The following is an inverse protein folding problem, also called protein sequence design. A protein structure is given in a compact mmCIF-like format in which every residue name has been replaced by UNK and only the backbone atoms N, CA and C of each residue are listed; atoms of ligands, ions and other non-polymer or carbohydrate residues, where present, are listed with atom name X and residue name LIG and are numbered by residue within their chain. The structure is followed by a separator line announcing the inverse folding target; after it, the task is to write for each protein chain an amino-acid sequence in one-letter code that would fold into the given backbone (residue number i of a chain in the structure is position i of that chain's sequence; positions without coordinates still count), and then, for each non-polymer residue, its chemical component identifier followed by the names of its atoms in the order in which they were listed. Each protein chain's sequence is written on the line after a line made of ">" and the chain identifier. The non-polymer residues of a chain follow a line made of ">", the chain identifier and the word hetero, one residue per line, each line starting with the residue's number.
data_IF_937408414959
#
_entry.id   IF_937408414959
#
_cell.length_a   1.000
_cell.length_b   1.000
_cell.length_c   1.000
_cell.angle_alpha   90.00
_cell.angle_beta   90.00
_cell.angle_gamma   90.00
#
_symmetry.space_group_name_H-M   'P 1'
#
loop_
_entity.id
_entity.type
_entity.pdbx_description
1 polymer ?
#
# COMPACT_ATOMS: atom_id res chain seq x y z
N UNK A 1 13.52 83.25 -15.29
CA UNK A 1 14.56 82.96 -16.93
C UNK A 1 15.67 81.75 -16.29
N UNK A 2 15.61 80.61 -16.33
CA UNK A 2 17.14 79.86 -16.40
C UNK A 2 16.83 78.65 -16.80
N UNK A 3 17.24 78.88 -18.20
CA UNK A 3 17.34 77.08 -18.60
C UNK A 3 18.73 76.94 -19.14
N UNK A 4 18.60 75.99 -18.85
CA UNK A 4 20.04 75.14 -19.57
C UNK A 4 21.63 74.88 -18.70
N UNK A 5 21.23 73.25 -18.28
CA UNK A 5 22.38 72.47 -18.27
C UNK A 5 22.70 71.42 -18.00
N UNK A 6 21.45 70.34 -18.32
CA UNK A 6 21.28 68.96 -18.27
C UNK A 6 21.61 68.00 -19.26
N UNK A 7 22.25 68.12 -20.28
CA UNK A 7 22.93 67.99 -21.34
C UNK A 7 24.32 67.28 -21.72
N UNK A 8 25.01 67.10 -20.39
CA UNK A 8 26.64 67.01 -20.70
C UNK A 8 27.00 65.17 -20.36
N UNK A 9 26.01 65.06 -19.84
CA UNK A 9 26.31 63.63 -18.76
C UNK A 9 26.23 62.01 -19.47
N UNK A 10 25.77 61.70 -20.49
CA UNK A 10 25.68 60.98 -21.59
C UNK A 10 26.73 60.41 -22.68
N UNK A 11 27.72 61.78 -22.22
CA UNK A 11 28.59 61.51 -23.64
C UNK A 11 30.36 60.67 -22.89
N UNK A 12 30.18 60.56 -21.74
CA UNK A 12 31.41 60.29 -21.13
C UNK A 12 31.82 58.16 -20.60
N UNK A 13 31.21 57.98 -21.09
CA UNK A 13 30.91 56.03 -20.52
C UNK A 13 31.41 55.49 -21.84
N UNK A 14 32.55 55.71 -22.80
CA UNK A 14 32.93 54.75 -24.07
C UNK A 14 34.18 55.66 -24.32
N UNK A 15 35.42 55.78 -23.45
CA UNK A 15 36.23 56.10 -23.91
C UNK A 15 37.38 54.51 -24.34
N UNK A 16 37.51 54.58 -25.32
CA UNK A 16 38.28 53.20 -25.67
C UNK A 16 37.48 52.74 -27.19
N UNK A 17 38.31 52.63 -28.65
CA UNK A 17 37.41 52.48 -30.04
C UNK A 17 38.15 50.67 -29.89
N UNK A 18 36.80 50.12 -30.79
CA UNK A 18 37.26 48.85 -31.88
C UNK A 18 37.06 47.71 -30.67
N UNK A 19 38.45 47.70 -30.10
CA UNK A 19 38.65 46.53 -29.24
C UNK A 19 37.54 46.10 -27.84
N UNK A 20 36.72 47.26 -27.22
CA UNK A 20 35.68 47.11 -26.50
C UNK A 20 34.08 46.16 -27.04
N UNK A 21 33.95 46.78 -28.51
CA UNK A 21 33.47 46.14 -29.13
C UNK A 21 33.37 45.31 -29.53
N UNK A 22 34.46 44.78 -30.02
CA UNK A 22 34.98 43.24 -30.51
C UNK A 22 34.98 42.25 -29.08
N UNK A 23 35.07 42.97 -27.86
CA UNK A 23 35.32 41.87 -26.67
C UNK A 23 33.65 42.19 -26.23
N UNK A 24 32.95 42.54 -26.62
CA UNK A 24 31.20 43.03 -25.92
C UNK A 24 30.85 41.66 -27.35
N UNK A 25 31.29 41.71 -28.40
CA UNK A 25 30.87 41.30 -29.29
C UNK A 25 30.98 39.43 -29.57
N UNK A 26 32.24 39.10 -29.00
CA UNK A 26 32.73 37.77 -28.59
C UNK A 26 32.04 37.00 -27.44
N UNK A 27 32.05 37.91 -26.39
CA UNK A 27 30.90 37.58 -25.51
C UNK A 27 29.18 37.22 -25.41
N UNK A 28 29.15 37.69 -26.71
CA UNK A 28 28.02 37.60 -26.73
C UNK A 28 27.48 36.23 -27.69
N UNK A 29 28.60 36.13 -28.69
CA UNK A 29 28.56 34.90 -29.57
C UNK A 29 28.89 33.83 -28.74
N UNK A 30 30.13 33.63 -27.73
CA UNK A 30 30.24 32.31 -26.22
C UNK A 30 29.18 32.17 -25.92
N UNK A 31 27.83 33.43 -25.28
CA UNK A 31 26.65 33.10 -24.39
C UNK A 31 25.84 32.46 -25.90
N UNK A 32 25.72 32.85 -26.47
CA UNK A 32 25.07 32.18 -27.65
C UNK A 32 25.55 31.05 -28.08
N UNK A 33 26.34 30.97 -28.07
CA UNK A 33 26.99 29.14 -28.33
C UNK A 33 27.19 28.28 -27.40
N UNK A 34 26.97 28.90 -26.00
CA UNK A 34 26.73 27.87 -24.84
C UNK A 34 25.26 27.70 -24.67
N UNK A 35 24.41 28.56 -24.68
CA UNK A 35 23.02 28.65 -24.87
C UNK A 35 22.75 27.62 -25.77
N UNK A 36 22.83 27.76 -26.76
CA UNK A 36 22.89 26.59 -27.94
C UNK A 36 22.97 25.09 -27.67
N UNK A 37 24.04 24.75 -26.85
CA UNK A 37 24.81 23.80 -26.43
C UNK A 37 23.78 23.32 -25.45
N UNK A 38 23.57 23.99 -24.49
CA UNK A 38 23.10 23.78 -23.21
C UNK A 38 21.22 23.42 -23.52
N UNK A 39 20.74 23.97 -24.83
CA UNK A 39 19.54 23.65 -25.60
C UNK A 39 19.46 22.23 -25.70
N UNK A 40 20.48 22.15 -26.68
CA UNK A 40 20.66 20.69 -27.24
C UNK A 40 20.47 19.90 -26.46
N UNK A 41 21.82 19.76 -25.33
CA UNK A 41 21.76 18.56 -24.26
C UNK A 41 19.73 18.29 -23.35
N UNK A 42 19.24 19.50 -23.04
CA UNK A 42 18.58 19.27 -22.18
C UNK A 42 17.39 18.56 -23.55
N UNK A 43 17.21 19.01 -24.55
CA UNK A 43 16.59 18.41 -25.07
C UNK A 43 16.53 16.84 -25.58
N UNK A 44 18.29 16.58 -25.67
CA UNK A 44 18.33 15.18 -25.34
C UNK A 44 18.37 14.61 -24.30
N UNK A 45 17.87 15.19 -23.20
CA UNK A 45 17.96 14.58 -22.20
C UNK A 45 16.53 14.16 -21.59
N UNK A 46 15.23 15.57 -22.68
CA UNK A 46 13.99 14.91 -22.06
C UNK A 46 13.65 13.74 -23.02
N UNK A 47 14.11 13.86 -24.34
CA UNK A 47 13.71 12.63 -25.43
C UNK A 47 14.43 11.20 -24.29
N UNK A 48 15.37 11.35 -23.91
CA UNK A 48 16.20 9.99 -23.33
C UNK A 48 15.21 9.64 -22.28
N UNK A 49 14.96 10.65 -21.26
CA UNK A 49 13.90 10.35 -20.20
C UNK A 49 12.40 9.72 -20.48
N UNK A 50 12.07 10.38 -21.55
CA UNK A 50 10.69 10.09 -22.19
C UNK A 50 10.64 8.57 -22.23
N UNK A 51 11.64 8.32 -23.56
CA UNK A 51 11.72 6.83 -24.16
C UNK A 51 12.04 5.49 -22.76
N UNK A 52 13.48 6.14 -21.83
CA UNK A 52 12.73 5.47 -20.26
C UNK A 52 11.79 4.85 -19.79
N UNK A 53 10.55 6.35 -19.93
CA UNK A 53 9.71 6.18 -18.89
C UNK A 53 8.43 5.26 -19.53
N UNK A 54 8.62 5.02 -21.42
CA UNK A 54 7.76 4.64 -21.87
C UNK A 54 8.23 3.15 -21.98
N UNK A 55 9.92 2.68 -22.01
CA UNK A 55 10.07 1.67 -21.58
C UNK A 55 9.92 0.89 -20.20
N UNK A 56 9.97 1.64 -19.13
CA UNK A 56 8.95 1.13 -18.22
C UNK A 56 7.70 0.64 -18.17
N UNK A 57 6.86 1.78 -18.71
CA UNK A 57 5.56 1.52 -19.01
C UNK A 57 5.35 0.38 -19.35
N UNK A 58 6.23 -0.37 -20.11
CA UNK A 58 5.95 -1.67 -21.72
C UNK A 58 6.71 -2.81 -20.55
N UNK A 59 7.44 -2.59 -20.13
CA UNK A 59 7.62 -3.59 -19.30
C UNK A 59 6.72 -3.72 -17.95
N UNK A 60 6.72 -2.77 -17.61
CA UNK A 60 5.31 -3.25 -16.37
C UNK A 60 4.12 -4.16 -17.13
N UNK A 61 3.67 -3.37 -17.90
CA UNK A 61 2.31 -3.55 -18.97
C UNK A 61 2.76 -5.67 -19.06
N UNK A 62 3.98 -5.63 -19.80
CA UNK A 62 4.61 -7.37 -19.89
C UNK A 62 4.80 -8.02 -19.03
N UNK A 63 5.14 -7.58 -17.81
CA UNK A 63 5.32 -8.26 -16.66
C UNK A 63 4.17 -8.74 -16.15
N UNK A 64 2.78 -7.90 -16.10
CA UNK A 64 1.77 -8.30 -15.17
C UNK A 64 1.18 -9.15 -16.21
N UNK A 65 1.61 -9.08 -17.98
CA UNK A 65 0.92 -9.72 -18.35
C UNK A 65 1.31 -11.17 -18.39
N UNK A 66 2.63 -11.41 -18.48
CA UNK A 66 3.25 -12.61 -18.09
C UNK A 66 2.94 -13.21 -16.16
N UNK A 67 2.86 -12.59 -15.77
CA UNK A 67 2.09 -13.17 -14.22
C UNK A 67 0.65 -13.94 -14.50
N UNK A 68 -0.23 -13.12 -15.11
CA UNK A 68 -1.58 -13.28 -15.25
C UNK A 68 -1.37 -14.91 -16.15
N UNK A 69 -0.37 -14.95 -17.38
CA UNK A 69 -0.67 -16.21 -17.88
C UNK A 69 -0.14 -17.00 -17.09
N UNK A 70 0.47 -16.77 -16.73
CA UNK A 70 1.55 -18.17 -15.61
C UNK A 70 0.42 -18.42 -14.61
N UNK A 71 -0.15 -17.69 -13.77
CA UNK A 71 -1.11 -17.61 -12.89
C UNK A 71 -2.12 -18.72 -13.60
N UNK A 72 -2.68 -17.82 -14.70
CA UNK A 72 -4.05 -18.94 -15.96
C UNK A 72 -3.57 -20.29 -16.35
N UNK A 73 -2.25 -20.58 -16.63
CA UNK A 73 -1.97 -21.69 -16.86
C UNK A 73 -1.11 -22.79 -15.64
N UNK A 74 -1.13 -22.53 -14.77
CA UNK A 74 -1.19 -23.21 -13.14
C UNK A 74 -2.67 -23.36 -13.36
N UNK A 75 -3.40 -22.79 -13.13
CA UNK A 75 -5.10 -22.89 -13.14
C UNK A 75 -5.14 -24.22 -14.21
N UNK A 76 -5.13 -23.86 -15.73
CA UNK A 76 -5.33 -24.56 -16.60
C UNK A 76 -4.80 -26.32 -16.45
N UNK A 77 -3.46 -26.07 -15.89
CA UNK A 77 -2.90 -27.62 -15.23
C UNK A 77 -3.74 -27.95 -14.34
N UNK A 78 -3.91 -27.55 -13.29
CA UNK A 78 -5.04 -27.83 -12.05
C UNK A 78 -6.08 -28.52 -12.57
N UNK A 79 -6.98 -27.87 -13.46
CA UNK A 79 -8.51 -28.08 -14.05
C UNK A 79 -8.21 -29.28 -14.85
N UNK A 80 -7.23 -29.48 -15.64
CA UNK A 80 -6.95 -31.10 -16.46
C UNK A 80 -6.47 -31.92 -15.31
N UNK A 81 -6.13 -31.63 -14.36
CA UNK A 81 -5.40 -32.84 -13.19
C UNK A 81 -6.92 -34.03 -12.98
N UNK A 82 -6.34 -35.23 -12.77
CA UNK A 82 -8.05 -35.96 -12.04
C UNK A 82 -8.22 -35.79 -10.80
N UNK A 83 -7.20 -34.81 -10.07
CA UNK A 83 -7.72 -34.31 -8.67
C UNK A 83 -8.80 -33.44 -8.63
N UNK A 84 -8.69 -32.43 -10.08
CA UNK A 84 -10.09 -31.58 -9.90
C UNK A 84 -11.01 -32.37 -10.57
N UNK A 85 -10.82 -33.31 -11.48
CA UNK A 85 -11.94 -34.34 -12.05
C UNK A 85 -12.36 -34.77 -10.77
N UNK A 86 -11.77 -35.23 -9.83
CA UNK A 86 -12.17 -36.15 -8.37
C UNK A 86 -13.03 -34.84 -7.43
N UNK A 87 -12.32 -33.78 -7.23
CA UNK A 87 -13.12 -32.95 -6.71
C UNK A 87 -14.62 -32.25 -7.26
N UNK A 88 -14.11 -32.22 -8.20
CA UNK A 88 -15.88 -31.66 -9.08
C UNK A 88 -16.61 -33.23 -9.18
N UNK A 89 -16.20 -34.27 -8.99
CA UNK A 89 -17.16 -35.48 -8.72
C UNK A 89 -17.70 -35.67 -7.40
N UNK A 90 -17.50 -35.21 -6.10
CA UNK A 90 -17.34 -35.16 -5.04
C UNK A 90 -18.39 -33.81 -4.56
N UNK A 91 -18.13 -32.51 -5.36
CA UNK A 91 -19.37 -31.60 -5.49
C UNK A 91 -20.67 -32.36 -5.48
N UNK A 92 -20.24 -33.16 -7.31
CA UNK A 92 -21.61 -33.25 -7.96
C UNK A 92 -22.52 -34.53 -6.56
N UNK A 93 -21.53 -35.30 -5.87
CA UNK A 93 -21.88 -36.38 -4.89
C UNK A 93 -21.76 -37.69 -5.39
N UNK A 94 -21.10 -37.18 -6.43
CA UNK A 94 -20.27 -38.91 -7.42
C UNK A 94 -19.33 -39.55 -6.59
N UNK A 95 -19.65 -41.07 -6.35
CA UNK A 95 -18.57 -41.49 -5.91
C UNK A 95 -18.08 -42.68 -7.10
N UNK A 96 -16.82 -42.73 -6.62
CA UNK A 96 -15.96 -43.76 -7.67
C UNK A 96 -16.45 -45.69 -7.07
N UNK A 97 -16.71 -46.11 -8.13
CA UNK A 97 -17.01 -47.54 -8.18
C UNK A 97 -15.59 -48.19 -7.14
N UNK A 98 -16.58 -48.88 -5.64
CA UNK A 98 -15.85 -49.46 -4.87
C UNK A 98 -15.72 -48.73 -4.24
N UNK A 99 -15.93 -47.18 -3.77
CA UNK A 99 -15.77 -46.50 -2.59
C UNK A 99 -17.34 -46.90 -1.54
N UNK A 100 -17.07 -46.50 -0.40
CA UNK A 100 -17.73 -46.82 0.76
C UNK A 100 -18.48 -45.69 0.67
N UNK A 101 -19.67 -45.41 1.20
CA UNK A 101 -21.01 -43.99 1.12
C UNK A 101 -21.28 -44.11 3.10
N UNK A 102 -20.53 -43.35 3.33
CA UNK A 102 -20.89 -43.01 4.86
C UNK A 102 -21.81 -42.01 5.00
N UNK A 103 -23.09 -41.73 5.31
CA UNK A 103 -24.00 -40.88 5.10
C UNK A 103 -24.44 -40.49 6.47
N UNK A 104 -23.81 -39.28 6.98
CA UNK A 104 -24.01 -39.49 8.44
C UNK A 104 -25.07 -38.73 9.04
N UNK A 105 -26.25 -40.40 9.57
CA UNK A 105 -27.34 -39.72 10.30
C UNK A 105 -27.08 -39.17 11.59
N UNK A 106 -28.12 -37.62 11.29
CA UNK A 106 -27.92 -36.96 12.53
C UNK A 106 -28.66 -37.61 13.70
N UNK A 107 -27.93 -38.09 14.42
CA UNK A 107 -28.72 -38.77 15.98
C UNK A 107 -28.92 -37.36 16.85
N UNK A 108 -30.80 -37.62 17.03
CA UNK A 108 -31.25 -36.81 17.64
C UNK A 108 -30.14 -36.49 18.92
N UNK A 109 -30.57 -34.93 19.02
CA UNK A 109 -29.75 -34.87 20.19
C UNK A 109 -29.92 -34.98 21.26
N UNK A 110 -29.25 -36.28 21.86
CA UNK A 110 -29.40 -36.57 23.31
C UNK A 110 -29.86 -35.59 24.22
N UNK A 111 -31.23 -35.35 24.69
CA UNK A 111 -31.90 -34.14 25.27
C UNK A 111 -31.31 -34.07 26.45
N UNK A 112 -30.25 -33.12 26.75
CA UNK A 112 -28.98 -32.87 28.30
C UNK A 112 -29.53 -33.58 29.56
N UNK A 113 -29.29 -34.26 29.74
CA UNK A 113 -29.10 -34.71 31.16
C UNK A 113 -29.13 -33.74 32.15
N UNK A 114 -29.93 -33.39 32.74
CA UNK A 114 -29.84 -32.20 34.14
C UNK A 114 -28.32 -32.45 34.78
N UNK A 115 -28.00 -31.50 34.92
CA UNK A 115 -26.99 -31.71 35.79
C UNK A 115 -27.30 -32.36 37.20
N UNK A 116 -26.36 -33.36 37.70
CA UNK A 116 -26.63 -33.74 39.05
C UNK A 116 -26.51 -32.68 39.75
N UNK A 117 -27.19 -32.58 40.52
CA UNK A 117 -27.97 -31.55 41.74
C UNK A 117 -26.61 -32.15 42.92
N UNK A 118 -26.07 -30.61 42.78
CA UNK A 118 -24.96 -30.37 43.61
C UNK A 118 -25.83 -29.87 45.16
N UNK A 119 -25.04 -30.42 46.07
CA UNK A 119 -25.74 -30.33 47.62
C UNK A 119 -25.46 -28.72 47.36
N UNK A 120 -26.39 -28.06 48.28
CA UNK A 120 -26.14 -27.02 48.64
C UNK A 120 -25.28 -26.87 49.96
N UNK A 121 -24.90 -26.35 50.47
CA UNK A 121 -24.05 -25.70 51.73
C UNK A 121 -24.92 -25.59 52.79
N UNK A 122 -25.24 -26.30 54.00
CA UNK A 122 -26.01 -25.97 54.91
C UNK A 122 -25.33 -24.28 55.54
N UNK A 123 -26.71 -23.26 55.75
CA UNK A 123 -26.07 -22.08 56.11
C UNK A 123 -25.87 -21.63 57.29
N UNK A 124 -24.54 -20.89 57.37
CA UNK A 124 -24.39 -21.30 58.71
C UNK A 124 -24.54 -20.22 59.73
N UNK A 125 -24.89 -20.69 60.77
CA UNK A 125 -25.73 -19.90 61.94
C UNK A 125 -25.38 -18.47 62.02
N UNK A 126 -26.29 -17.51 62.14
CA UNK A 126 -26.57 -16.66 62.34
C UNK A 126 -26.14 -15.81 63.49
N UNK A 127 -24.90 -15.20 63.45
CA UNK A 127 -24.27 -14.54 64.60
C UNK A 127 -24.81 -13.84 65.72
N UNK A 128 -25.18 -14.09 67.05
CA UNK A 128 -26.04 -12.78 67.84
C UNK A 128 -25.73 -11.54 67.46
N UNK A 129 -26.93 -10.39 67.80
CA UNK A 129 -27.25 -9.22 67.35
C UNK A 129 -26.07 -8.93 68.76
N UNK A 130 -25.63 -7.15 68.26
CA UNK A 130 -24.36 -7.13 68.87
C UNK A 130 -25.06 -6.39 70.28
N UNK A 131 -26.46 -6.20 70.51
CA UNK A 131 -26.94 -5.59 71.89
C UNK A 131 -26.91 -6.88 72.80
N UNK A 132 -27.08 -8.46 72.26
CA UNK A 132 -27.10 -9.09 73.12
C UNK A 132 -25.73 -9.67 73.52
N UNK A 133 -24.82 -9.00 72.81
CA UNK A 133 -23.24 -10.03 72.99
C UNK A 133 -23.32 -8.79 74.33
N UNK A 134 -23.77 -7.49 73.92
CA UNK A 134 -23.32 -6.14 75.23
C UNK A 134 -23.94 -6.62 76.33
N UNK A 135 -25.11 -7.23 76.39
CA UNK A 135 -26.15 -7.45 77.44
C UNK A 135 -25.33 -8.74 78.15
N UNK A 136 -24.97 -9.73 77.57
CA UNK A 136 -24.08 -11.19 78.37
C UNK A 136 -22.82 -10.61 78.79
N UNK A 137 -22.07 -9.19 78.22
CA UNK A 137 -20.75 -8.62 78.87
C UNK A 137 -21.08 -7.74 79.99
N UNK A 138 -22.42 -7.34 79.99
CA UNK A 138 -22.55 -6.70 81.43
C UNK A 138 -23.15 -7.25 82.72
N UNK A 139 -24.21 -8.60 81.95
CA UNK A 139 -24.22 -9.10 83.20
C UNK A 139 -24.54 -10.69 83.14
N UNK A 140 -23.43 -10.80 83.19
CA UNK A 140 -23.37 -12.69 83.07
C UNK A 140 -23.61 -13.50 84.04
#
# INVERSE_FOLDING_TARGET
>A
MLRGRSRRWLAATFPGGGRTVISLAVIALLILFAGGIAVNLVNQLIIARHLERELAAAHSEVSALQATTQALAARLEYERSDAATEAWARDLGLVRDGDIVIVPERVPSAIPQPPPTTPVPSPLPTPPPNWQRWWHAFFP
#
